data_IF_322774563911
#
_entry.id   IF_322774563911
#
_cell.length_a   1.000
_cell.length_b   1.000
_cell.length_c   1.000
_cell.angle_alpha   90.00
_cell.angle_beta   90.00
_cell.angle_gamma   90.00
#
_symmetry.space_group_name_H-M   'P 1'
#
loop_
_entity.id
_entity.type
_entity.pdbx_description
1 polymer ?
#
# COMPACT_ATOMS: atom_id res chain seq x y z
N UNK A 1 -6.50 7.79 13.28
CA UNK A 1 -5.99 8.11 12.26
C UNK A 1 -7.26 9.16 11.60
N UNK A 2 -6.52 10.15 10.70
CA UNK A 2 -6.96 11.08 9.62
C UNK A 2 -8.00 10.47 8.89
N UNK A 3 -9.12 10.52 8.18
CA UNK A 3 -9.59 10.42 7.16
C UNK A 3 -9.95 10.78 5.61
N UNK A 4 -9.90 10.16 3.92
CA UNK A 4 -10.01 11.00 3.57
C UNK A 4 -11.19 10.58 2.69
N UNK A 5 -11.54 11.52 1.91
CA UNK A 5 -12.91 11.55 1.18
C UNK A 5 -12.73 12.01 -0.25
N UNK A 6 -11.70 12.61 -0.65
CA UNK A 6 -11.10 12.81 -1.55
C UNK A 6 -10.98 11.79 -2.79
N UNK A 7 -10.32 12.12 -3.82
CA UNK A 7 -9.96 11.21 -4.97
C UNK A 7 -8.67 11.31 -5.24
N UNK A 8 -7.86 11.85 -4.19
CA UNK A 8 -6.04 12.36 -4.46
C UNK A 8 -5.67 11.31 -4.39
N UNK A 9 -5.97 10.56 -3.65
CA UNK A 9 -5.03 8.86 -3.92
C UNK A 9 -5.40 8.07 -4.87
N UNK A 10 -6.29 8.72 -6.01
CA UNK A 10 -6.60 8.07 -7.15
C UNK A 10 -5.48 8.35 -7.77
N UNK A 11 -4.48 9.28 -8.13
CA UNK A 11 -3.62 10.24 -8.95
C UNK A 11 -2.38 10.40 -8.43
N UNK A 12 -2.05 10.20 -7.10
CA UNK A 12 -0.90 10.46 -6.62
C UNK A 12 -0.22 9.65 -5.05
N UNK A 13 0.94 9.56 -4.44
CA UNK A 13 0.96 9.05 -3.41
C UNK A 13 1.28 7.29 -3.38
N UNK A 14 0.98 7.08 -2.44
CA UNK A 14 0.83 5.12 -1.76
C UNK A 14 0.10 5.21 -0.99
N UNK A 15 -1.22 3.96 -1.79
CA UNK A 15 -2.26 3.54 -1.35
C UNK A 15 -2.02 1.95 -0.70
N UNK A 16 -2.75 1.50 0.19
CA UNK A 16 -3.04 0.04 0.42
C UNK A 16 -4.64 -0.62 0.19
N UNK A 17 -5.01 -0.90 -0.57
CA UNK A 17 -6.25 -0.87 -1.13
C UNK A 17 -6.98 -2.52 -0.68
N UNK A 18 -8.42 -2.79 -0.02
CA UNK A 18 -9.15 -3.87 0.60
C UNK A 18 -10.06 -3.98 -0.14
N UNK A 19 -10.78 -2.83 -0.59
CA UNK A 19 -12.50 -2.57 -1.32
C UNK A 19 -12.38 -2.84 -2.59
N UNK A 20 -13.02 -3.45 -3.36
CA UNK A 20 -13.08 -4.06 -4.39
C UNK A 20 -14.36 -2.48 -5.14
N UNK A 21 -14.85 -1.88 -4.59
CA UNK A 21 -15.36 -0.90 -5.02
C UNK A 21 -14.24 0.87 -5.37
N UNK A 22 -13.39 0.41 -4.58
CA UNK A 22 -12.03 1.45 -4.11
C UNK A 22 -11.17 1.03 -5.23
N UNK A 23 -10.99 -0.02 -5.90
CA UNK A 23 -10.08 -0.51 -6.86
C UNK A 23 -10.67 -0.68 -8.32
N UNK A 24 -11.83 -0.59 -8.52
CA UNK A 24 -12.73 -0.55 -9.41
C UNK A 24 -12.67 0.82 -10.20
N UNK A 25 -12.59 1.97 -9.04
CA UNK A 25 -12.14 3.33 -9.79
C UNK A 25 -11.08 3.72 -10.11
N UNK A 26 -10.05 2.70 -10.53
CA UNK A 26 -8.32 2.96 -10.56
C UNK A 26 -8.08 2.29 -11.89
N UNK A 27 -8.96 1.01 -12.54
CA UNK A 27 -8.75 0.26 -13.25
C UNK A 27 -9.17 -0.97 -13.13
N UNK A 28 -8.93 -1.66 -14.28
CA UNK A 28 -9.35 -3.17 -14.34
C UNK A 28 -8.37 -4.27 -14.28
N UNK A 29 -9.01 -5.83 -13.83
CA UNK A 29 -7.46 -6.32 -13.51
C UNK A 29 -6.67 -6.72 -14.95
N UNK A 30 -7.10 -6.83 -15.74
CA UNK A 30 -5.99 -6.64 -17.39
C UNK A 30 -4.74 -5.55 -16.72
N UNK A 31 -5.25 -4.30 -15.68
CA UNK A 31 -4.01 -3.41 -16.31
C UNK A 31 -3.24 -3.68 -14.31
N UNK A 32 -3.51 -4.92 -13.42
CA UNK A 32 -3.13 -5.16 -12.16
C UNK A 32 -1.99 -5.78 -12.26
N UNK A 33 -0.19 -5.09 -12.32
CA UNK A 33 0.70 -5.99 -12.28
C UNK A 33 0.84 -6.88 -10.97
N UNK A 34 1.73 -7.89 -11.05
CA UNK A 34 2.24 -8.77 -10.29
C UNK A 34 2.92 -7.96 -9.41
N UNK A 35 3.45 -8.08 -8.53
CA UNK A 35 4.29 -7.69 -7.14
C UNK A 35 5.65 -8.23 -7.87
N UNK A 36 6.11 -9.45 -7.79
CA UNK A 36 6.73 -9.87 -9.09
C UNK A 36 7.19 -8.81 -10.46
N UNK A 37 6.32 -8.47 -11.02
CA UNK A 37 6.90 -7.28 -12.05
C UNK A 37 7.14 -5.68 -11.74
N UNK A 38 6.17 -5.59 -10.56
CA UNK A 38 6.96 -4.62 -9.94
C UNK A 38 8.27 -4.17 -9.42
N UNK A 39 9.01 -5.29 -9.01
CA UNK A 39 10.02 -5.30 -8.19
C UNK A 39 10.94 -5.50 -9.72
N UNK A 40 10.86 -6.42 -10.67
CA UNK A 40 11.78 -6.49 -11.76
C UNK A 40 11.81 -5.13 -12.02
N UNK A 41 10.80 -4.17 -12.34
CA UNK A 41 10.80 -2.75 -13.14
C UNK A 41 11.25 -1.59 -11.95
N UNK A 42 11.85 -1.68 -10.95
CA UNK A 42 12.29 -0.87 -10.04
C UNK A 42 13.32 -0.23 -10.45
N UNK A 43 13.66 0.89 -10.48
CA UNK A 43 14.23 1.75 -11.06
C UNK A 43 14.77 1.83 -12.35
N UNK A 44 13.19 1.11 -13.38
CA UNK A 44 13.51 1.04 -14.88
C UNK A 44 11.96 1.75 -14.95
N UNK A 45 11.37 2.63 -14.38
CA UNK A 45 9.60 2.44 -14.78
C UNK A 45 9.16 3.05 -15.69
N UNK A 46 8.15 2.57 -16.63
CA UNK A 46 7.49 2.89 -17.68
C UNK A 46 7.24 4.10 -17.72
N UNK A 47 7.37 5.10 -18.69
CA UNK A 47 6.90 6.50 -18.84
C UNK A 47 5.29 6.22 -18.91
N UNK A 48 4.42 5.53 -19.32
CA UNK A 48 3.17 5.73 -19.34
C UNK A 48 2.77 4.53 -17.89
N UNK A 49 1.97 4.66 -17.08
CA UNK A 49 1.67 3.88 -16.30
C UNK A 49 0.65 2.90 -16.48
N UNK A 50 -0.16 1.38 -16.07
CA UNK A 50 -1.10 1.12 -16.52
C UNK A 50 -2.31 1.50 -16.33
N UNK A 51 -2.47 2.29 -15.36
CA UNK A 51 -4.20 2.37 -15.04
C UNK A 51 -4.25 3.93 -15.00
N UNK A 52 -5.81 3.98 -14.72
CA UNK A 52 -5.84 5.81 -14.09
C UNK A 52 -5.72 6.71 -15.39
N UNK A 53 -5.76 6.52 -17.04
CA UNK A 53 -5.28 7.49 -17.62
C UNK A 53 -3.66 7.76 -17.68
N UNK A 54 -3.16 6.66 -17.78
CA UNK A 54 -1.62 6.47 -17.58
C UNK A 54 -0.77 7.07 -15.74
N UNK A 55 -1.48 7.22 -15.38
CA UNK A 55 -1.53 8.43 -14.34
C UNK A 55 -0.68 6.98 -12.78
N UNK A 56 -1.65 5.59 -13.04
CA UNK A 56 -1.43 4.77 -11.87
C UNK A 56 -1.06 3.63 -12.01
N UNK A 57 -0.01 3.04 -10.72
CA UNK A 57 0.35 1.80 -11.34
C UNK A 57 -0.60 1.02 -9.46
N UNK A 58 -1.37 -0.19 -10.38
CA UNK A 58 -1.78 -1.02 -9.11
C UNK A 58 -1.27 -2.74 -8.96
N UNK A 59 -0.43 -2.74 -8.26
CA UNK A 59 0.19 -4.07 -8.02
C UNK A 59 -0.50 -4.70 -6.77
N UNK A 60 -0.63 -6.15 -6.89
CA UNK A 60 -1.21 -7.31 -6.43
C UNK A 60 0.05 -8.44 -5.75
N UNK A 61 -0.20 -8.67 -4.44
CA UNK A 61 -0.12 -10.07 -4.12
C UNK A 61 1.61 -9.83 -3.15
N UNK A 62 1.07 -8.30 -2.44
CA UNK A 62 2.23 -8.25 -1.19
C UNK A 62 1.81 -8.94 -0.25
N UNK A 63 0.39 -9.11 0.07
CA UNK A 63 -0.29 -9.43 1.16
C UNK A 63 0.25 -11.34 1.24
N UNK A 64 -0.16 -12.00 0.02
CA UNK A 64 0.93 -13.11 -0.10
C UNK A 64 2.34 -13.41 0.02
N UNK A 65 3.19 -12.43 -0.30
CA UNK A 65 4.57 -12.33 0.20
C UNK A 65 4.87 -12.61 1.30
N UNK A 66 4.16 -11.51 2.27
CA UNK A 66 4.35 -11.02 3.42
C UNK A 66 3.57 -12.52 4.25
N UNK A 67 2.37 -13.28 3.78
CA UNK A 67 2.30 -14.78 4.43
C UNK A 67 3.21 -15.47 4.03
N UNK A 68 3.98 -16.09 3.43
CA UNK A 68 5.28 -17.07 2.71
C UNK A 68 6.42 -16.65 3.52
N UNK A 69 6.63 -15.38 4.40
CA UNK A 69 8.04 -15.30 5.26
C UNK A 69 7.66 -15.37 6.65
N UNK A 70 8.86 -15.51 7.28
CA UNK A 70 8.86 -15.70 8.80
C UNK A 70 8.12 -14.05 8.87
N UNK A 71 7.71 -13.52 10.43
CA UNK A 71 7.47 -12.25 10.68
C UNK A 71 8.84 -11.36 10.33
N UNK A 72 10.01 -11.99 11.01
CA UNK A 72 11.16 -11.22 10.91
C UNK A 72 11.91 -10.84 9.30
N UNK A 73 11.54 -12.10 8.23
CA UNK A 73 12.24 -11.49 7.30
C UNK A 73 11.10 -11.04 6.74
N UNK A 74 9.72 -10.95 6.78
CA UNK A 74 8.99 -10.06 5.93
C UNK A 74 9.09 -8.52 6.79
N UNK A 75 9.13 -8.36 7.83
CA UNK A 75 9.92 -7.20 7.78
C UNK A 75 11.44 -6.47 7.58
N UNK A 76 12.08 -7.12 7.74
CA UNK A 76 13.37 -7.08 6.90
C UNK A 76 12.98 -6.82 5.46
N UNK A 77 12.70 -7.66 4.75
CA UNK A 77 12.44 -7.92 3.22
C UNK A 77 11.41 -6.58 3.04
N UNK A 78 10.49 -6.28 3.96
CA UNK A 78 9.53 -4.73 3.37
C UNK A 78 10.41 -3.48 4.07
N UNK A 79 11.67 -3.44 4.67
CA UNK A 79 12.23 -2.55 5.01
C UNK A 79 13.31 -2.50 4.04
N UNK A 80 14.17 -3.35 3.32
CA UNK A 80 14.71 -2.94 2.45
C UNK A 80 14.96 -3.31 0.86
N UNK A 81 13.55 -4.38 0.64
CA UNK A 81 13.37 -4.48 -0.63
C UNK A 81 11.91 -3.64 -0.91
N UNK A 82 11.17 -3.73 -0.75
CA UNK A 82 9.86 -2.98 -0.71
C UNK A 82 9.56 -1.58 -0.64
N UNK A 83 10.17 -1.16 0.86
CA UNK A 83 10.54 0.50 0.60
C UNK A 83 10.93 1.21 0.18
N UNK A 84 12.48 0.19 -0.40
CA UNK A 84 13.35 0.77 -1.72
C UNK A 84 12.45 1.01 -2.90
N UNK A 85 12.02 -0.10 -3.37
CA UNK A 85 10.70 -0.03 -4.35
C UNK A 85 10.30 0.88 -4.77
N UNK A 86 9.46 1.42 -3.51
CA UNK A 86 8.24 2.66 -3.16
C UNK A 86 8.82 3.77 -3.24
N UNK A 87 9.84 4.06 -2.81
CA UNK A 87 10.93 5.22 -2.83
C UNK A 87 11.12 5.81 -4.34
N UNK A 88 11.74 4.57 -4.83
CA UNK A 88 12.47 4.56 -6.36
C UNK A 88 11.61 4.77 -7.12
N UNK A 89 10.08 4.65 -7.00
CA UNK A 89 8.76 4.85 -7.86
C UNK A 89 8.53 6.24 -7.67
N UNK A 90 8.36 6.75 -6.29
CA UNK A 90 7.98 7.85 -5.95
C UNK A 90 8.92 8.91 -6.25
N UNK A 91 10.05 8.83 -6.38
CA UNK A 91 11.74 9.38 -6.84
C UNK A 91 10.97 9.53 -8.16
N UNK A 92 11.12 8.88 -9.30
CA UNK A 92 11.15 8.61 -10.73
C UNK A 92 9.78 9.88 -10.98
N UNK A 93 8.28 9.42 -10.46
CA UNK A 93 7.73 10.48 -10.98
C UNK A 93 7.43 11.83 -9.93
N UNK A 94 7.86 11.90 -9.32
CA UNK A 94 8.31 13.09 -8.55
C UNK A 94 6.74 13.46 -7.57
N UNK A 95 6.44 12.27 -7.11
CA UNK A 95 5.70 11.87 -6.77
C UNK A 95 4.37 11.99 -6.87
N UNK A 96 3.91 12.43 -8.37
CA UNK A 96 3.23 12.89 -9.20
C UNK A 96 1.84 11.50 -9.90
N UNK A 97 2.46 10.12 -9.64
CA UNK A 97 1.85 8.96 -9.82
C UNK A 97 1.24 8.45 -8.49
N UNK A 98 0.54 7.51 -8.59
CA UNK A 98 -0.30 6.69 -7.36
C UNK A 98 0.41 5.46 -7.80
N UNK A 99 0.85 5.13 -6.49
CA UNK A 99 1.16 3.40 -6.70
C UNK A 99 -0.34 2.86 -5.61
N UNK A 100 -0.47 1.64 -5.92
CA UNK A 100 -1.88 1.15 -5.47
C UNK A 100 -1.51 -0.12 -4.86
N UNK A 101 -1.02 -0.60 -3.49
CA UNK A 101 -1.00 -2.12 -3.78
C UNK A 101 -2.65 -2.73 -3.09
N UNK A 102 -2.95 -3.47 -4.11
CA UNK A 102 -4.46 -4.44 -3.73
C UNK A 102 -4.05 -5.55 -2.90
N UNK A 103 -4.01 -5.48 -1.66
CA UNK A 103 -4.65 -6.48 -0.58
C UNK A 103 -5.96 -6.56 0.06
N UNK A 104 -6.82 -7.38 -0.82
CA UNK A 104 -8.08 -8.10 -0.61
C UNK A 104 -8.36 -8.78 1.14
N UNK A 105 -7.02 -9.75 1.46
CA UNK A 105 -7.16 -9.63 2.62
C UNK A 105 -6.67 -8.17 4.02
N UNK A 106 -6.97 -6.75 3.66
CA UNK A 106 -6.22 -5.81 4.46
C UNK A 106 -7.23 -5.64 5.26
N UNK A 107 -8.31 -6.08 4.97
CA UNK A 107 -9.67 -5.30 5.99
C UNK A 107 -9.59 -6.03 7.47
N UNK A 108 -8.98 -7.20 7.73
CA UNK A 108 -8.82 -8.32 9.11
C UNK A 108 -7.39 -7.91 9.81
N UNK A 109 -6.12 -7.59 8.21
CA UNK A 109 -5.04 -7.61 8.17
C UNK A 109 -4.07 -6.68 9.05
N UNK A 110 -4.68 -5.06 8.41
CA UNK A 110 -4.23 -4.17 8.55
C UNK A 110 -4.83 -3.32 9.84
N UNK A 111 -4.34 -3.32 11.30
CA UNK A 111 -4.88 -2.80 12.25
C UNK A 111 -4.07 -1.63 13.11
N UNK A 112 -4.95 -0.74 13.43
CA UNK A 112 -4.69 0.83 13.80
C UNK A 112 -4.79 0.47 15.30
N UNK A 113 -3.70 1.82 15.90
CA UNK A 113 -3.71 1.66 17.32
C UNK A 113 -4.22 3.35 17.26
N UNK A 114 -5.37 3.55 18.11
CA UNK A 114 -6.14 4.91 17.87
C UNK A 114 -5.32 5.87 18.92
N UNK A 115 -4.31 5.42 19.70
CA UNK A 115 -3.34 6.26 20.39
C UNK A 115 -2.42 6.77 20.01
N UNK A 116 -1.87 5.76 19.24
CA UNK A 116 -0.41 6.19 18.44
C UNK A 116 -0.66 6.44 17.15
N UNK A 117 -1.71 5.79 16.58
CA UNK A 117 -2.12 6.22 14.82
C UNK A 117 -0.93 4.95 14.53
N UNK A 118 -0.23 3.68 15.48
CA UNK A 118 0.70 2.85 14.49
C UNK A 118 0.07 2.03 13.72
N UNK A 119 0.85 1.67 12.74
CA UNK A 119 -0.20 0.26 11.98
C UNK A 119 0.34 -0.49 11.58
N UNK A 120 0.13 -1.36 11.85
CA UNK A 120 0.53 -3.14 11.75
C UNK A 120 0.14 -3.97 11.04
N UNK A 121 0.90 -5.13 10.90
CA UNK A 121 0.18 -6.11 9.96
C UNK A 121 -0.22 -7.58 10.49
N UNK A 122 -1.19 -8.10 10.50
CA UNK A 122 -1.67 -9.23 11.71
C UNK A 122 -0.81 -10.32 10.34
N UNK A 123 -0.23 -11.62 11.07
CA UNK A 123 0.43 -12.69 10.30
C UNK A 123 0.05 -13.65 10.02
N UNK A 124 -0.13 -14.51 8.88
CA UNK A 124 -1.27 -15.58 8.68
C UNK A 124 -0.72 -16.94 9.62
N UNK A 125 -1.40 -17.98 9.35
CA UNK A 125 -0.90 -19.13 10.26
C UNK A 125 0.65 -19.21 9.35
N UNK A 126 1.65 -20.02 10.33
CA UNK A 126 1.55 -20.15 11.42
C UNK A 126 2.06 -19.65 12.76
N UNK A 127 1.89 -17.94 11.87
CA UNK A 127 2.60 -17.19 13.05
C UNK A 127 1.52 -15.87 13.30
N UNK A 128 0.16 -16.56 13.69
CA UNK A 128 -1.20 -15.47 13.87
C UNK A 128 -1.16 -15.02 14.99
N UNK A 129 -0.58 -15.45 15.89
CA UNK A 129 -0.08 -14.25 16.84
C UNK A 129 0.69 -12.83 17.09
N UNK A 130 1.78 -12.98 15.63
CA UNK A 130 2.44 -12.05 15.86
C UNK A 130 2.11 -11.32 14.96
N UNK A 131 2.50 -9.94 14.61
CA UNK A 131 2.55 -8.76 14.20
C UNK A 131 3.80 -7.94 13.34
N UNK A 132 4.14 -7.41 12.38
CA UNK A 132 4.92 -6.76 11.39
C UNK A 132 4.79 -5.28 11.89
N UNK A 133 5.16 -4.66 11.94
CA UNK A 133 5.43 -3.07 12.73
C UNK A 133 5.40 -2.30 11.25
N UNK A 134 4.14 -2.52 10.20
CA UNK A 134 4.09 -2.05 9.28
C UNK A 134 4.17 -0.54 8.61
N UNK A 135 3.73 0.13 9.37
CA UNK A 135 3.53 1.73 9.05
C UNK A 135 5.12 2.09 9.81
N UNK A 136 5.80 1.54 11.07
CA UNK A 136 7.27 2.23 11.36
C UNK A 136 8.07 1.67 10.03
N UNK A 137 7.65 0.44 9.40
CA UNK A 137 9.09 0.41 8.39
C UNK A 137 8.59 1.14 7.47
N UNK A 138 7.33 1.42 6.82
CA UNK A 138 7.69 2.12 5.49
C UNK A 138 7.66 3.68 5.54
N UNK A 139 7.17 4.57 6.70
CA UNK A 139 7.01 5.68 7.04
C UNK A 139 7.34 6.23 8.04
N UNK A 140 7.75 5.18 9.47
CA UNK A 140 8.39 5.53 10.65
C UNK A 140 7.36 6.11 11.65
N UNK A 141 8.36 6.67 12.53
CA UNK A 141 7.32 7.44 13.78
C UNK A 141 6.85 9.02 13.19
N UNK A 142 7.13 9.39 12.16
CA UNK A 142 7.32 11.05 12.39
C UNK A 142 6.09 11.72 12.04
N UNK A 143 5.22 11.40 12.35
CA UNK A 143 3.93 12.11 13.08
C UNK A 143 3.03 12.30 11.27
N UNK A 144 3.49 11.83 9.99
CA UNK A 144 2.88 11.08 8.83
C UNK A 144 2.16 10.43 8.77
N UNK A 145 1.56 10.15 9.41
CA UNK A 145 0.35 8.82 9.78
C UNK A 145 -0.04 8.49 8.17
N UNK A 146 -1.22 7.30 7.74
CA UNK A 146 -1.58 7.13 6.69
C UNK A 146 -3.31 7.82 7.48
N UNK A 147 -4.12 8.01 6.04
CA UNK A 147 -5.15 8.44 6.12
C UNK A 147 -6.52 7.23 6.14
N UNK A 148 -7.47 7.35 6.66
CA UNK A 148 -8.14 6.16 6.29
C UNK A 148 -8.82 6.53 4.82
N UNK A 149 -9.43 5.65 3.66
CA UNK A 149 -9.74 6.56 2.35
C UNK A 149 -11.22 5.93 3.22
N UNK A 150 -12.11 6.52 2.54
CA UNK A 150 -13.69 6.52 2.63
C UNK A 150 -14.37 7.06 1.51
N UNK A 151 -14.89 5.93 0.58
CA UNK A 151 -15.82 6.11 -0.86
C UNK A 151 -16.97 6.94 -0.63
N UNK A 152 -17.47 7.27 0.94
CA UNK A 152 -18.64 7.84 1.54
C UNK A 152 -18.60 8.15 3.02
N UNK A 153 -19.07 9.18 3.38
CA UNK A 153 -19.86 8.83 4.65
C UNK A 153 -20.35 8.02 5.51
N UNK A 154 -19.61 7.77 6.44
CA UNK A 154 -19.89 6.74 7.02
C UNK A 154 -19.98 4.81 6.83
N UNK A 155 -19.28 5.21 5.61
CA UNK A 155 -18.60 3.96 5.18
C UNK A 155 -17.50 3.11 5.83
N UNK A 156 -17.32 2.33 5.84
CA UNK A 156 -15.88 0.99 5.75
C UNK A 156 -14.82 1.92 5.23
N UNK A 157 -13.42 1.86 6.09
CA UNK A 157 -12.36 2.44 5.62
C UNK A 157 -12.39 1.12 4.10
N UNK A 158 -11.94 1.89 3.09
CA UNK A 158 -12.06 1.00 1.79
C UNK A 158 -10.43 0.23 1.76
N UNK A 159 -9.15 1.56 2.85
CA UNK A 159 -7.77 1.35 2.30
C UNK A 159 -6.93 2.19 3.26
N UNK A 160 -5.72 2.44 3.29
CA UNK A 160 -4.86 3.28 3.73
C UNK A 160 -4.05 4.09 2.61
N UNK A 161 -3.92 5.31 2.66
CA UNK A 161 -3.09 6.37 1.77
C UNK A 161 -1.97 6.67 2.36
N UNK A 162 -1.13 7.33 1.90
CA UNK A 162 -0.07 7.99 2.38
C UNK A 162 0.58 9.08 1.57
N UNK A 163 0.69 10.40 1.53
CA UNK A 163 0.85 10.88 0.86
C UNK A 163 2.52 10.76 0.17
N UNK A 164 3.18 10.57 1.24
CA UNK A 164 4.77 10.18 0.24
C UNK A 164 5.67 9.70 1.61
N UNK A 165 6.14 8.58 1.51
CA UNK A 165 6.78 7.56 2.71
C UNK A 165 7.85 8.20 2.42
N UNK A 166 8.97 7.88 3.80
CA UNK A 166 9.78 8.24 4.00
C UNK A 166 10.89 6.71 4.31
#
# INVERSE_FOLDING_TARGET
MKQIRDTVWQRRGTSWLWDAEALAQVGTASEVWSLRQFAQATGNWPEDLPSNDNNTMVVAGLDGCLDLLTPADAENWLASEMKDAILSFQEFYDGQAALIFWLPSGTGRITSNSATDAVSWRCAHPYSNERIDFGRVLWGEAHEYPQEILLREGAKSSGLFHLRIT
#
